data_IF_251399057161
#
_entry.id   IF_251399057161
#
_cell.length_a   1.000
_cell.length_b   1.000
_cell.length_c   1.000
_cell.angle_alpha   90.00
_cell.angle_beta   90.00
_cell.angle_gamma   90.00
#
_symmetry.space_group_name_H-M   'P 1'
#
loop_
_entity.id
_entity.type
_entity.pdbx_description
1 polymer ?
#
# COMPACT_ATOMS: atom_id res chain seq x y z
N UNK A 1 -18.31 -8.70 9.51
CA UNK A 1 -18.57 -9.33 11.05
C UNK A 1 -19.39 -8.44 11.47
N UNK A 2 -20.43 -8.26 12.02
CA UNK A 2 -21.92 -7.43 12.93
C UNK A 2 -21.52 -8.34 14.30
N UNK A 3 -21.30 -7.13 15.39
CA UNK A 3 -21.48 -7.68 16.28
C UNK A 3 -22.64 -8.32 17.13
N UNK A 4 -22.93 -8.48 18.43
CA UNK A 4 -24.18 -9.03 19.31
C UNK A 4 -24.70 -7.37 19.91
N UNK A 5 -25.33 -7.26 19.48
CA UNK A 5 -26.22 -5.74 19.28
C UNK A 5 -27.81 -5.86 19.23
N UNK A 6 -28.82 -4.87 20.19
CA UNK A 6 -30.00 -4.54 19.84
C UNK A 6 -30.43 -2.98 19.50
N UNK A 7 -29.64 -2.39 19.61
CA UNK A 7 -29.84 -0.72 19.45
C UNK A 7 -29.03 -0.19 18.50
N UNK A 8 -28.20 -0.54 17.97
CA UNK A 8 -27.00 -0.27 16.86
C UNK A 8 -28.15 -0.83 15.34
N UNK A 9 -27.77 -0.06 13.75
CA UNK A 9 -28.28 0.00 12.88
C UNK A 9 -27.55 -1.27 11.98
N UNK A 10 -26.89 -2.61 12.54
CA UNK A 10 -25.70 -2.70 11.77
C UNK A 10 -26.03 -3.58 10.38
N UNK A 11 -27.12 -3.69 10.45
CA UNK A 11 -27.49 -4.25 9.26
C UNK A 11 -27.76 -3.39 7.93
N UNK A 12 -27.93 -2.11 8.27
CA UNK A 12 -28.19 -0.83 7.49
C UNK A 12 -26.52 -0.47 7.17
N UNK A 13 -25.71 -0.96 7.89
CA UNK A 13 -24.04 -0.47 7.42
C UNK A 13 -23.90 -1.21 7.04
N UNK A 14 -23.89 -2.37 7.14
CA UNK A 14 -23.56 -3.70 6.56
C UNK A 14 -23.90 -3.96 4.96
N UNK A 15 -25.59 -3.49 4.77
CA UNK A 15 -25.57 -3.33 3.35
C UNK A 15 -25.43 -2.13 2.36
N UNK A 16 -25.56 -0.95 3.09
CA UNK A 16 -24.55 -0.06 2.44
C UNK A 16 -23.14 -0.44 1.88
N UNK A 17 -22.24 -0.57 2.86
CA UNK A 17 -20.67 -1.47 2.87
C UNK A 17 -20.70 -2.44 1.49
N UNK A 18 -21.88 -3.35 1.51
CA UNK A 18 -22.21 -4.19 0.58
C UNK A 18 -22.18 -3.63 -1.14
N UNK A 19 -23.22 -2.46 -0.86
CA UNK A 19 -23.90 -1.72 -1.93
C UNK A 19 -22.56 -0.85 -1.81
N UNK A 20 -21.91 -0.50 -2.28
CA UNK A 20 -20.70 0.49 -2.18
C UNK A 20 -19.66 -0.48 -3.07
N UNK A 21 -19.15 -1.40 -2.07
CA UNK A 21 -17.94 -2.23 -2.86
C UNK A 21 -19.27 -3.09 -3.33
N UNK A 22 -19.71 -3.34 -4.07
CA UNK A 22 -20.27 -4.12 -5.31
C UNK A 22 -20.90 -3.65 -6.38
N UNK A 23 -21.38 -2.03 -5.96
CA UNK A 23 -22.07 -1.55 -6.96
C UNK A 23 -20.87 -1.35 -8.37
N UNK A 24 -21.70 -1.27 -9.79
CA UNK A 24 -21.26 -1.67 -10.89
C UNK A 24 -21.03 -1.08 -11.69
N UNK A 25 -19.98 -0.41 -12.34
CA UNK A 25 -19.24 0.20 -13.30
C UNK A 25 -20.04 1.27 -14.13
N UNK A 26 -19.61 2.55 -13.91
CA UNK A 26 -19.75 3.64 -15.00
C UNK A 26 -19.76 3.18 -16.43
N UNK A 27 -21.07 3.61 -16.95
CA UNK A 27 -20.93 3.27 -18.31
C UNK A 27 -20.35 4.53 -18.92
N UNK A 28 -19.49 4.15 -19.92
CA UNK A 28 -18.62 4.83 -20.41
C UNK A 28 -17.28 4.40 -20.57
N UNK A 29 -16.06 4.54 -21.45
CA UNK A 29 -14.84 4.13 -21.73
C UNK A 29 -13.54 4.43 -21.03
N UNK A 30 -13.60 3.44 -20.37
CA UNK A 30 -12.19 3.21 -19.20
C UNK A 30 -12.45 2.68 -18.10
N UNK A 31 -12.90 1.67 -17.95
CA UNK A 31 -13.00 0.77 -17.10
C UNK A 31 -12.09 -0.14 -16.20
N UNK A 32 -10.72 0.70 -15.93
CA UNK A 32 -9.53 0.49 -15.25
C UNK A 32 -9.81 0.64 -13.51
N UNK A 33 -10.66 2.18 -13.23
CA UNK A 33 -10.83 2.77 -11.96
C UNK A 33 -11.25 1.87 -10.40
N UNK A 34 -11.77 0.90 -10.52
CA UNK A 34 -12.29 0.33 -9.15
C UNK A 34 -11.79 -0.80 -9.28
N UNK A 35 -11.71 -1.52 -8.16
CA UNK A 35 -11.01 -2.94 -7.43
C UNK A 35 -12.26 -3.58 -7.65
N UNK A 36 -12.12 -5.04 -8.30
CA UNK A 36 -13.10 -5.91 -8.27
C UNK A 36 -13.11 -6.21 -6.33
N UNK A 37 -14.85 -6.95 -5.84
CA UNK A 37 -14.56 -6.82 -4.44
C UNK A 37 -16.04 -7.88 -4.41
N UNK A 38 -16.06 -8.87 -3.50
CA UNK A 38 -16.69 -9.59 -3.01
C UNK A 38 -16.58 -9.77 -1.13
N UNK A 39 -17.89 -10.03 -0.71
CA UNK A 39 -18.29 -9.83 0.76
C UNK A 39 -19.01 -10.30 1.08
N UNK A 40 -18.64 -10.94 2.40
CA UNK A 40 -19.12 -12.06 3.16
C UNK A 40 -19.65 -11.91 4.66
N UNK A 41 -20.77 -11.33 4.95
CA UNK A 41 -21.13 -10.68 6.17
C UNK A 41 -21.20 -11.91 6.74
N UNK A 42 -21.10 -12.22 8.02
CA UNK A 42 -20.97 -12.85 9.33
C UNK A 42 -22.12 -12.07 10.12
N UNK A 43 -23.07 -12.62 10.68
CA UNK A 43 -24.19 -11.70 11.46
C UNK A 43 -24.16 -12.68 12.60
N UNK A 44 -23.94 -11.86 13.84
CA UNK A 44 -23.46 -12.57 15.45
C UNK A 44 -23.06 -13.61 15.45
N UNK A 45 -21.63 -14.09 14.57
CA UNK A 45 -21.06 -15.27 14.75
C UNK A 45 -20.40 -15.57 15.84
N UNK A 46 -20.46 -16.49 16.07
CA UNK A 46 -19.41 -17.38 17.64
C UNK A 46 -18.30 -17.60 16.83
N UNK A 47 -16.96 -17.13 17.97
CA UNK A 47 -15.83 -17.53 17.62
C UNK A 47 -15.06 -18.32 16.25
N UNK A 48 -15.89 -19.69 16.97
CA UNK A 48 -15.57 -20.58 15.86
C UNK A 48 -15.28 -20.36 14.07
N UNK A 49 -16.95 -20.08 14.26
CA UNK A 49 -17.95 -19.58 12.83
C UNK A 49 -16.72 -18.01 12.26
N UNK A 50 -16.66 -17.38 13.15
CA UNK A 50 -15.49 -16.21 12.28
C UNK A 50 -14.26 -16.68 12.02
N UNK A 51 -13.53 -17.94 12.79
CA UNK A 51 -12.18 -18.06 12.90
C UNK A 51 -12.20 -19.47 11.59
N UNK A 52 -13.17 -20.29 11.07
CA UNK A 52 -13.31 -20.89 10.19
C UNK A 52 -13.36 -20.21 9.18
N UNK A 53 -13.99 -19.44 8.86
CA UNK A 53 -14.44 -18.27 7.70
C UNK A 53 -13.09 -17.92 7.13
N UNK A 54 -12.51 -16.99 8.28
CA UNK A 54 -11.28 -16.23 7.83
C UNK A 54 -10.31 -17.56 7.51
N UNK A 55 -10.22 -18.68 7.74
CA UNK A 55 -8.86 -20.02 7.38
C UNK A 55 -9.67 -20.51 6.04
N UNK A 56 -10.56 -20.49 5.99
CA UNK A 56 -11.27 -21.22 4.75
C UNK A 56 -11.27 -20.60 3.10
N UNK A 57 -11.04 -19.17 3.18
CA UNK A 57 -11.14 -17.97 2.39
C UNK A 57 -10.14 -16.78 2.82
N UNK A 58 -9.98 -16.48 1.26
CA UNK A 58 -8.62 -15.24 1.07
C UNK A 58 -9.79 -14.14 1.53
N UNK A 59 -9.04 -13.00 2.83
CA UNK A 59 -9.83 -11.50 2.39
C UNK A 59 -8.50 -10.99 2.84
N UNK A 60 -8.89 -9.70 2.37
CA UNK A 60 -7.92 -8.69 2.58
C UNK A 60 -8.20 -7.67 3.47
N UNK A 61 -9.47 -7.33 3.48
CA UNK A 61 -10.23 -6.42 4.93
C UNK A 61 -11.11 -7.34 5.82
N UNK A 62 -10.38 -7.59 7.07
CA UNK A 62 -11.69 -7.90 8.14
C UNK A 62 -12.20 -6.30 8.35
N UNK A 63 -13.75 -6.11 8.69
CA UNK A 63 -14.37 -4.92 9.02
C UNK A 63 -15.59 -5.94 10.24
N UNK A 64 -15.39 -5.19 10.91
CA UNK A 64 -16.21 -5.39 12.23
C UNK A 64 -16.98 -4.30 12.97
N UNK A 65 -18.42 -4.20 12.81
CA UNK A 65 -19.33 -3.58 13.57
C UNK A 65 -20.50 -3.71 14.67
N UNK A 66 -19.85 -3.00 15.91
CA UNK A 66 -20.63 -3.54 16.86
C UNK A 66 -19.82 -3.11 18.14
N UNK A 67 -20.48 -3.77 19.51
CA UNK A 67 -19.17 -3.07 20.24
C UNK A 67 -17.95 -3.37 20.83
N UNK A 68 -17.30 -2.48 21.29
CA UNK A 68 -15.96 -2.80 21.63
C UNK A 68 -15.86 -2.11 23.29
N UNK A 69 -15.10 -2.58 24.13
CA UNK A 69 -14.66 -2.60 25.21
C UNK A 69 -13.12 -2.06 25.54
N UNK A 70 -12.29 -0.83 25.92
CA UNK A 70 -11.16 -1.36 26.71
C UNK A 70 -10.55 -2.78 27.73
N UNK A 71 -9.94 -3.12 27.39
CA UNK A 71 -9.22 -4.50 27.98
C UNK A 71 -7.85 -4.32 27.66
N UNK A 72 -6.88 -5.13 28.58
CA UNK A 72 -5.64 -4.73 28.73
C UNK A 72 -4.87 -6.22 28.09
N UNK A 73 -5.68 -7.03 27.30
CA UNK A 73 -5.25 -7.81 25.86
C UNK A 73 -5.73 -7.44 24.78
N UNK A 74 -6.01 -5.70 24.47
CA UNK A 74 -5.80 -5.30 23.30
C UNK A 74 -7.61 -4.56 22.91
N UNK A 75 -8.34 -4.50 24.22
CA UNK A 75 -9.48 -4.83 23.91
C UNK A 75 -10.37 -5.41 23.87
N UNK A 76 -11.96 -5.63 24.36
CA UNK A 76 -12.64 -7.12 23.83
C UNK A 76 -13.84 -6.77 22.59
N UNK A 77 -13.95 -7.07 21.62
CA UNK A 77 -14.79 -7.07 20.76
C UNK A 77 -16.23 -8.15 21.45
N UNK A 78 -17.62 -8.12 20.51
CA UNK A 78 -18.75 -8.54 21.08
C UNK A 78 -18.82 -9.12 19.49
N UNK A 79 -18.93 -10.52 20.01
CA UNK A 79 -19.34 -11.38 19.03
C UNK A 79 -20.90 -12.06 19.15
N UNK A 80 -21.42 -12.74 18.45
CA UNK A 80 -22.99 -14.09 19.26
C UNK A 80 -23.04 -14.51 20.56
N UNK A 81 -24.12 -14.62 21.29
CA UNK A 81 -24.28 -15.03 22.17
C UNK A 81 -23.64 -14.76 23.65
N UNK A 82 -22.97 -12.91 23.27
CA UNK A 82 -22.21 -12.56 24.73
C UNK A 82 -20.56 -12.80 25.04
N UNK A 83 -19.80 -13.32 23.61
CA UNK A 83 -18.90 -13.94 23.65
C UNK A 83 -18.03 -12.77 23.18
N UNK A 84 -17.14 -13.16 23.64
CA UNK A 84 -16.26 -11.65 23.84
C UNK A 84 -14.79 -12.35 22.92
N UNK A 85 -14.48 -11.49 22.03
CA UNK A 85 -12.73 -11.79 21.32
C UNK A 85 -12.02 -10.67 21.79
N UNK A 86 -10.58 -11.06 22.52
CA UNK A 86 -10.09 -10.04 22.80
C UNK A 86 -8.84 -9.73 21.66
N UNK A 87 -8.29 -8.57 22.08
CA UNK A 87 -7.07 -8.13 20.78
C UNK A 87 -5.76 -9.34 20.54
N UNK A 88 -5.42 -10.11 21.39
CA UNK A 88 -4.65 -10.68 21.14
C UNK A 88 -5.06 -11.81 19.80
N UNK A 89 -6.29 -12.75 20.84
CA UNK A 89 -6.41 -13.88 19.80
C UNK A 89 -7.22 -13.45 18.73
N UNK A 90 -7.74 -12.52 18.32
CA UNK A 90 -8.30 -11.83 17.17
C UNK A 90 -6.54 -11.75 15.94
N UNK A 91 -5.43 -10.80 16.54
CA UNK A 91 -4.42 -10.51 15.77
C UNK A 91 -3.67 -12.23 15.48
N UNK A 92 -3.76 -12.54 16.29
CA UNK A 92 -3.32 -14.27 15.74
C UNK A 92 -4.10 -14.63 14.79
N UNK A 93 -5.48 -14.63 14.74
CA UNK A 93 -6.24 -15.08 13.24
C UNK A 93 -5.87 -14.17 11.91
N UNK A 94 -5.81 -12.47 12.20
CA UNK A 94 -5.87 -12.03 11.24
C UNK A 94 -4.69 -12.07 10.54
N UNK A 95 -3.38 -12.06 11.67
CA UNK A 95 -1.68 -11.94 11.04
C UNK A 95 -1.52 -13.75 10.29
N UNK A 96 -2.17 -14.57 10.39
CA UNK A 96 -2.13 -16.01 10.24
C UNK A 96 -3.04 -16.45 8.52
N UNK A 97 -4.16 -15.42 8.80
CA UNK A 97 -5.01 -15.70 7.38
C UNK A 97 -4.97 -14.42 6.50
N UNK A 98 -3.68 -13.29 6.84
CA UNK A 98 -3.12 -12.93 5.81
C UNK A 98 -4.47 -11.84 5.18
N UNK A 99 -4.97 -11.21 6.43
CA UNK A 99 -5.77 -9.29 6.34
C UNK A 99 -4.52 -8.75 6.53
N UNK A 100 -4.94 -7.33 5.84
CA UNK A 100 -3.98 -6.75 5.54
C UNK A 100 -4.58 -5.57 6.15
N UNK A 101 -5.78 -5.56 6.52
CA UNK A 101 -6.57 -4.04 6.78
C UNK A 101 -7.65 -4.71 7.72
N UNK A 102 -7.37 -4.37 9.43
CA UNK A 102 -8.56 -4.37 10.18
C UNK A 102 -9.51 -3.04 10.47
N UNK A 103 -10.36 -2.95 10.42
CA UNK A 103 -11.71 -1.87 9.97
C UNK A 103 -12.46 -1.94 11.63
N UNK A 104 -12.43 -1.43 12.92
CA UNK A 104 -13.15 -1.83 13.70
C UNK A 104 -14.19 -0.44 14.07
N UNK A 105 -15.29 -0.34 13.53
CA UNK A 105 -16.35 0.70 13.66
C UNK A 105 -17.05 0.35 14.95
N UNK A 106 -16.33 0.17 16.32
CA UNK A 106 -16.56 0.20 17.47
C UNK A 106 -15.99 1.33 18.26
N UNK A 107 -16.57 1.05 19.62
CA UNK A 107 -16.27 2.60 20.24
C UNK A 107 -14.88 1.63 20.86
N UNK A 108 -14.33 2.87 21.14
CA UNK A 108 -13.25 2.44 21.94
C UNK A 108 -11.66 1.43 21.52
N UNK A 109 -12.01 1.28 20.38
CA UNK A 109 -10.71 0.20 19.82
C UNK A 109 -9.88 0.94 19.59
N UNK A 110 -9.49 2.27 19.22
CA UNK A 110 -8.66 3.16 19.45
C UNK A 110 -7.81 3.47 21.12
N UNK A 111 -8.45 3.16 21.76
CA UNK A 111 -8.76 3.84 23.48
C UNK A 111 -7.25 2.24 24.31
N UNK A 112 -6.79 2.97 24.87
CA UNK A 112 -5.89 1.84 25.64
C UNK A 112 -6.65 1.70 26.74
N UNK A 113 -6.84 0.36 27.71
CA UNK A 113 -7.23 0.13 28.91
C UNK A 113 -6.72 0.74 29.90
N UNK A 114 -6.91 1.14 30.95
CA UNK A 114 -6.69 1.47 32.16
C UNK A 114 -7.00 1.14 33.72
N UNK A 115 -6.03 1.06 34.08
CA UNK A 115 -5.54 0.47 36.08
C UNK A 115 -5.14 1.89 36.70
N UNK A 116 -6.06 2.06 37.92
CA UNK A 116 -6.06 3.35 38.31
C UNK A 116 -6.00 4.45 37.40
N UNK A 117 -6.78 4.85 36.59
CA UNK A 117 -7.06 5.68 36.29
C UNK A 117 -5.52 6.56 35.22
N UNK A 118 -4.23 5.03 35.35
CA UNK A 118 -3.60 5.40 34.35
C UNK A 118 -3.71 4.18 33.16
N UNK A 119 -2.97 4.91 31.86
CA UNK A 119 -3.58 4.31 30.43
C UNK A 119 -2.04 3.21 30.29
N UNK A 120 -2.35 1.49 30.51
CA UNK A 120 -1.59 0.78 30.46
C UNK A 120 -1.30 0.82 28.81
N UNK A 121 0.32 1.36 28.64
CA UNK A 121 0.85 1.44 27.34
C UNK A 121 0.43 0.15 26.25
N UNK A 122 0.46 0.41 24.93
CA UNK A 122 0.02 -0.12 23.92
C UNK A 122 -1.28 -1.23 23.91
N UNK A 123 -2.24 -1.26 25.05
CA UNK A 123 -3.21 -1.85 25.26
C UNK A 123 -4.15 -1.77 24.33
N UNK A 124 -4.68 -0.94 23.61
CA UNK A 124 -6.12 -0.68 22.59
C UNK A 124 -5.59 -1.74 21.71
N UNK A 125 -7.16 -2.34 21.26
CA UNK A 125 -6.63 -3.11 20.15
C UNK A 125 -6.49 -2.52 18.44
N UNK A 126 -5.96 -1.20 18.48
CA UNK A 126 -5.40 -1.13 16.95
C UNK A 126 -4.34 -1.14 17.40
N UNK A 127 -3.45 -1.19 18.86
CA UNK A 127 -2.24 -1.16 18.84
C UNK A 127 -1.60 -2.53 19.09
N UNK A 128 -2.42 -3.14 20.21
CA UNK A 128 -1.99 -4.61 20.18
C UNK A 128 -2.20 -5.36 18.44
N UNK A 129 -2.88 -5.10 17.50
CA UNK A 129 -2.96 -5.70 15.99
C UNK A 129 -1.94 -5.58 15.69
N UNK A 130 -1.87 -4.15 15.70
CA UNK A 130 -0.42 -3.46 14.75
C UNK A 130 0.93 -4.44 15.32
N UNK A 131 0.98 -4.44 16.66
CA UNK A 131 2.40 -4.87 17.34
C UNK A 131 2.31 -6.28 16.86
N UNK A 132 1.19 -7.30 17.08
CA UNK A 132 0.68 -8.66 16.39
C UNK A 132 1.27 -8.90 15.12
N UNK A 133 1.47 -7.99 14.05
CA UNK A 133 1.79 -7.93 12.44
C UNK A 133 0.67 -8.13 11.91
N UNK A 134 -0.39 -7.12 12.34
CA UNK A 134 -1.70 -6.75 11.18
C UNK A 134 -1.08 -5.57 10.70
N UNK A 135 -1.59 -5.73 9.17
CA UNK A 135 -0.12 -4.33 8.48
C UNK A 135 -0.72 -3.24 8.88
N UNK A 136 -2.58 -2.88 8.60
CA UNK A 136 -3.11 -1.45 9.00
C UNK A 136 -4.20 -2.10 9.88
N UNK A 137 -4.26 -1.36 10.81
CA UNK A 137 -5.69 -0.99 11.76
C UNK A 137 -6.39 0.18 11.72
N UNK A 138 -7.73 -0.18 11.53
CA UNK A 138 -8.55 1.70 11.69
C UNK A 138 -9.49 1.53 12.71
N UNK A 139 -8.82 1.87 14.46
CA UNK A 139 -10.30 1.77 14.97
C UNK A 139 -10.89 3.64 15.73
N UNK A 140 -11.90 3.52 16.51
CA UNK A 140 -12.42 4.37 16.88
C UNK A 140 -12.34 5.21 18.04
N UNK A 141 -11.70 5.57 18.55
CA UNK A 141 -10.60 6.70 19.81
C UNK A 141 -12.02 6.65 20.91
N UNK A 142 -13.35 6.78 20.37
CA UNK A 142 -14.41 7.22 21.17
C UNK A 142 -15.80 6.45 20.65
N UNK A 143 -16.64 6.69 21.26
CA UNK A 143 -18.12 7.07 20.59
C UNK A 143 -18.59 7.69 19.72
N UNK A 144 -19.03 7.02 18.57
CA UNK A 144 -19.16 8.05 17.14
C UNK A 144 -20.55 7.56 16.76
N UNK A 145 -21.53 8.56 16.58
CA UNK A 145 -22.96 8.87 16.10
C UNK A 145 -23.33 8.40 14.96
N UNK A 146 -24.80 6.87 15.19
CA UNK A 146 -24.81 6.75 13.54
C UNK A 146 -24.60 7.24 12.25
N UNK A 147 -24.93 8.22 12.29
CA UNK A 147 -25.01 9.28 10.95
C UNK A 147 -23.48 9.36 10.36
N UNK A 148 -22.99 9.78 11.61
CA UNK A 148 -21.03 10.34 11.70
C UNK A 148 -20.38 8.65 10.58
N UNK A 149 -20.92 7.68 11.37
CA UNK A 149 -20.31 6.36 11.02
C UNK A 149 -20.65 5.90 9.83
N UNK A 150 -22.05 6.47 9.26
CA UNK A 150 -22.33 5.83 7.58
C UNK A 150 -21.62 6.75 6.97
N UNK A 151 -21.72 8.05 7.52
CA UNK A 151 -21.03 8.64 6.19
C UNK A 151 -19.64 8.61 6.26
N UNK A 152 -18.81 8.28 7.80
CA UNK A 152 -17.46 7.97 7.19
C UNK A 152 -17.34 6.97 6.34
N UNK A 153 -18.05 5.89 7.06
CA UNK A 153 -17.84 4.24 6.35
C UNK A 153 -18.21 3.91 4.70
N UNK A 154 -19.25 5.16 4.20
CA UNK A 154 -19.18 5.47 2.91
C UNK A 154 -18.45 6.14 1.80
N UNK A 155 -17.77 6.83 2.64
CA UNK A 155 -16.64 8.13 1.43
C UNK A 155 -15.50 7.08 2.22
N UNK A 156 -15.34 6.30 2.80
CA UNK A 156 -14.20 5.58 3.00
C UNK A 156 -14.29 4.19 2.13
N UNK A 157 -14.86 3.70 2.10
CA UNK A 157 -15.00 2.52 1.38
C UNK A 157 -15.19 2.46 -0.28
N UNK A 158 -15.67 3.63 -0.39
CA UNK A 158 -15.40 4.28 -1.73
C UNK A 158 -14.43 4.33 -2.66
N UNK A 159 -13.79 5.27 -1.34
CA UNK A 159 -11.70 5.31 -1.46
C UNK A 159 -11.13 4.09 -1.78
N UNK A 160 -11.13 3.45 -0.86
CA UNK A 160 -10.72 1.95 -0.92
C UNK A 160 -10.82 1.40 -2.01
N UNK A 161 -12.31 1.39 -2.39
CA UNK A 161 -12.58 0.59 -3.79
C UNK A 161 -12.17 1.09 -4.89
N UNK A 162 -11.81 2.16 -5.37
CA UNK A 162 -11.09 3.14 -6.06
C UNK A 162 -9.68 2.84 -6.09
N UNK A 163 -8.82 1.68 -5.24
CA UNK A 163 -7.66 2.06 -5.15
C UNK A 163 -7.25 3.26 -4.51
N UNK A 164 -7.50 3.64 -3.99
CA UNK A 164 -6.75 4.58 -2.86
C UNK A 164 -5.74 4.12 -2.19
N UNK A 165 -4.96 4.62 -1.35
CA UNK A 165 -4.43 3.98 -0.64
C UNK A 165 -5.38 4.19 1.21
N UNK A 166 -4.79 3.32 2.09
CA UNK A 166 -5.48 3.67 2.87
C UNK A 166 -5.92 4.39 3.94
N UNK A 167 -4.42 5.29 3.86
CA UNK A 167 -4.14 6.79 4.93
C UNK A 167 -4.99 7.75 3.85
N UNK A 168 -4.91 7.68 2.71
CA UNK A 168 -5.71 8.63 1.37
C UNK A 168 -7.08 8.54 1.91
N UNK A 169 -7.25 7.23 1.90
CA UNK A 169 -9.14 6.74 2.30
C UNK A 169 -9.54 7.57 3.34
N UNK A 170 -8.79 6.97 4.43
CA UNK A 170 -9.21 7.90 5.88
C UNK A 170 -9.35 9.17 5.79
N UNK A 171 -7.97 9.96 5.12
CA UNK A 171 -7.76 11.35 4.85
C UNK A 171 -9.23 11.79 4.41
N UNK A 172 -9.90 11.44 3.11
CA UNK A 172 -10.85 11.79 2.45
C UNK A 172 -12.27 11.74 3.09
N UNK A 173 -12.40 10.51 4.21
CA UNK A 173 -13.25 10.65 4.70
C UNK A 173 -13.78 11.47 5.86
N UNK A 174 -12.49 11.58 6.58
CA UNK A 174 -12.47 12.77 7.56
C UNK A 174 -12.44 14.03 7.35
N UNK A 175 -12.49 14.17 6.00
CA UNK A 175 -12.70 15.55 5.22
C UNK A 175 -14.27 16.00 4.92
N UNK A 176 -14.62 14.56 4.69
CA UNK A 176 -16.09 14.79 4.37
C UNK A 176 -17.28 14.73 5.58
N UNK A 177 -16.28 14.27 6.49
CA UNK A 177 -17.04 14.42 8.32
C UNK A 177 -17.08 15.79 8.56
N UNK A 178 -15.99 16.44 8.20
CA UNK A 178 -15.76 17.98 8.36
C UNK A 178 -16.93 18.98 7.77
N UNK A 179 -17.19 18.75 6.32
CA UNK A 179 -17.98 19.34 5.57
C UNK A 179 -19.38 18.99 5.77
N UNK A 180 -19.50 17.85 6.54
CA UNK A 180 -20.85 17.74 6.65
C UNK A 180 -21.56 18.25 8.17
N UNK A 181 -21.08 17.69 9.03
CA UNK A 181 -21.07 17.70 10.54
C UNK A 181 -20.13 19.74 11.43
N UNK A 182 -19.44 20.19 10.42
CA UNK A 182 -18.80 21.52 11.06
C UNK A 182 -17.89 21.70 12.14
N UNK A 183 -17.06 21.87 12.56
CA UNK A 183 -16.01 22.08 13.41
C UNK A 183 -16.82 21.70 14.63
N UNK A 184 -18.01 21.75 15.23
CA UNK A 184 -18.51 21.32 16.05
C UNK A 184 -18.70 20.08 17.34
N UNK A 185 -18.87 19.37 16.02
CA UNK A 185 -19.12 18.04 16.09
C UNK A 185 -17.41 17.32 15.52
N UNK A 186 -16.31 16.90 16.93
CA UNK A 186 -15.39 16.69 16.39
C UNK A 186 -15.38 15.10 16.12
N UNK A 187 -16.27 14.69 15.21
CA UNK A 187 -16.10 13.64 14.76
C UNK A 187 -15.32 13.05 13.76
N UNK A 188 -14.87 13.83 12.68
CA UNK A 188 -13.45 13.55 12.19
C UNK A 188 -12.53 13.11 13.05
N UNK A 189 -12.26 13.29 14.60
CA UNK A 189 -10.72 13.09 14.64
C UNK A 189 -11.34 11.60 15.28
N UNK A 190 -12.47 10.97 15.28
CA UNK A 190 -12.59 10.07 16.53
C UNK A 190 -12.06 8.33 15.58
N UNK A 191 -11.36 8.70 13.99
CA UNK A 191 -11.38 7.22 13.58
C UNK A 191 -9.79 7.53 12.96
N UNK A 192 -9.14 6.67 13.81
CA UNK A 192 -7.57 6.83 14.24
C UNK A 192 -6.90 5.59 13.08
N UNK A 193 -5.88 5.62 12.05
CA UNK A 193 -5.54 5.06 11.69
C UNK A 193 -3.86 4.45 11.99
N UNK A 194 -3.76 3.00 12.12
CA UNK A 194 -2.50 2.86 12.82
C UNK A 194 -2.10 2.12 11.65
N UNK A 195 -0.73 2.21 11.17
CA UNK A 195 0.04 1.74 9.58
C UNK A 195 1.07 1.70 10.50
N UNK A 196 1.70 -0.26 9.96
CA UNK A 196 2.96 -0.69 10.19
C UNK A 196 4.10 0.30 9.23
N UNK A 197 5.22 0.33 9.87
CA UNK A 197 6.33 1.48 8.87
C UNK A 197 6.53 0.42 7.79
N UNK A 198 6.51 -0.80 7.74
CA UNK A 198 6.59 -1.26 6.59
C UNK A 198 5.65 -2.19 5.53
N UNK A 199 4.31 -0.96 5.77
CA UNK A 199 3.41 -1.40 5.21
C UNK A 199 3.17 -0.45 4.41
N UNK A 200 3.13 0.10 2.96
CA UNK A 200 2.76 1.52 2.33
C UNK A 200 1.67 1.99 1.81
N UNK A 201 0.55 1.00 2.69
CA UNK A 201 -1.08 1.21 2.65
C UNK A 201 -1.86 0.27 1.64
N UNK A 202 -0.97 -0.12 0.50
CA UNK A 202 -1.72 -0.33 -0.65
C UNK A 202 -2.44 -1.80 -0.47
N UNK A 203 -3.76 -2.39 -0.45
CA UNK A 203 -4.50 -3.43 -0.25
C UNK A 203 -4.36 -4.27 -1.68
N UNK A 204 -4.32 -3.42 -2.40
CA UNK A 204 -4.55 -4.36 -4.01
C UNK A 204 -3.50 -3.72 -5.21
N UNK A 205 -2.62 -4.33 -5.12
CA UNK A 205 -1.73 -3.81 -6.69
C UNK A 205 -2.56 -3.59 -7.61
N UNK A 206 -2.50 -1.74 -7.86
CA UNK A 206 -2.17 -1.48 -9.15
C UNK A 206 -2.41 -2.22 -10.58
N UNK A 207 -3.26 -2.05 -11.58
CA UNK A 207 -2.98 -2.87 -12.41
C UNK A 207 -2.16 -2.43 -13.69
N UNK A 208 -1.47 -1.19 -13.12
CA UNK A 208 -0.82 -0.54 -13.82
C UNK A 208 1.07 -1.26 -13.29
N UNK A 209 0.87 -2.01 -12.58
CA UNK A 209 2.21 -2.65 -12.18
C UNK A 209 2.17 -4.17 -12.89
N UNK A 210 1.05 -4.35 -13.59
CA UNK A 210 1.30 -5.50 -14.51
C UNK A 210 0.66 -4.94 -16.04
N UNK A 211 1.26 -3.97 -16.08
CA UNK A 211 1.37 -3.86 -17.79
C UNK A 211 2.03 -5.00 -18.37
N UNK A 212 0.96 -5.77 -18.86
CA UNK A 212 1.10 -7.60 -19.60
C UNK A 212 2.67 -7.20 -19.50
N UNK A 213 3.26 -8.13 -18.77
CA UNK A 213 4.11 -9.34 -18.87
C UNK A 213 3.17 -10.42 -20.13
N UNK A 214 3.14 -9.94 -21.21
CA UNK A 214 2.36 -11.80 -21.98
C UNK A 214 3.53 -12.50 -21.55
N UNK A 215 3.16 -13.93 -21.09
CA UNK A 215 4.10 -14.64 -21.14
C UNK A 215 4.45 -14.72 -22.07
N UNK A 216 6.40 -14.78 -22.31
CA UNK A 216 6.82 -14.50 -23.36
C UNK A 216 6.46 -15.29 -24.91
N UNK A 217 6.00 -14.46 -26.17
CA UNK A 217 5.47 -15.09 -27.09
C UNK A 217 6.43 -16.24 -27.11
N UNK A 218 6.21 -17.64 -27.09
CA UNK A 218 6.84 -18.44 -27.20
C UNK A 218 6.62 -18.75 -29.00
N UNK A 219 7.28 -17.76 -29.36
CA UNK A 219 7.47 -17.54 -30.96
C UNK A 219 9.05 -17.99 -31.24
N UNK A 220 8.61 -19.26 -31.48
CA UNK A 220 10.28 -20.40 -31.89
C UNK A 220 10.47 -19.50 -33.05
N UNK A 221 12.19 -18.79 -32.93
CA UNK A 221 13.20 -18.71 -33.30
C UNK A 221 13.21 -16.96 -33.77
N UNK A 222 12.98 -16.23 -33.06
CA UNK A 222 13.53 -14.94 -33.25
C UNK A 222 14.68 -15.14 -31.65
N UNK A 223 15.94 -14.76 -31.93
CA UNK A 223 16.46 -14.84 -30.59
C UNK A 223 16.35 -13.44 -29.89
N UNK A 224 15.51 -13.84 -28.45
CA UNK A 224 15.67 -12.45 -27.37
C UNK A 224 16.54 -11.61 -28.00
N UNK A 225 16.65 -10.23 -27.64
CA UNK A 225 17.97 -9.64 -27.44
C UNK A 225 17.93 -9.65 -26.32
N UNK A 226 19.56 -10.18 -25.91
CA UNK A 226 20.06 -10.25 -24.48
C UNK A 226 19.95 -8.85 -23.89
N UNK A 227 19.30 -8.76 -22.91
CA UNK A 227 19.43 -7.24 -22.39
C UNK A 227 20.49 -7.13 -21.14
N UNK A 228 21.58 -6.05 -21.96
CA UNK A 228 22.77 -5.67 -21.54
C UNK A 228 22.93 -4.46 -21.16
N UNK A 229 21.79 -4.04 -20.00
CA UNK A 229 21.78 -2.46 -19.50
C UNK A 229 21.91 -2.78 -18.16
N UNK A 230 22.57 -2.01 -17.53
CA UNK A 230 23.37 -2.32 -16.55
C UNK A 230 23.41 -0.49 -15.78
N UNK A 231 22.72 -0.52 -14.06
CA UNK A 231 23.28 0.71 -13.61
C UNK A 231 24.43 0.29 -12.68
N UNK A 232 25.63 1.42 -12.60
CA UNK A 232 26.70 1.09 -12.31
C UNK A 232 26.89 2.06 -10.86
N UNK A 233 27.54 1.62 -10.08
CA UNK A 233 27.49 2.89 -8.20
C UNK A 233 28.93 3.19 -8.43
N UNK A 234 28.94 4.47 -8.90
CA UNK A 234 30.36 5.54 -8.89
C UNK A 234 30.96 5.80 -7.28
N UNK A 235 29.87 5.52 -6.15
CA UNK A 235 30.11 6.05 -5.06
C UNK A 235 30.42 7.81 -4.90
N UNK A 236 30.47 8.36 -3.62
CA UNK A 236 30.86 9.47 -3.58
C UNK A 236 32.85 9.60 -4.08
N UNK A 237 33.09 10.86 -4.50
CA UNK A 237 34.17 10.83 -3.80
C UNK A 237 34.61 11.04 -2.55
N UNK A 238 34.78 10.51 -1.84
CA UNK A 238 35.39 10.19 -0.15
C UNK A 238 36.74 9.02 -0.72
N UNK A 239 38.21 9.95 0.42
CA UNK A 239 39.19 9.08 0.32
C UNK A 239 39.12 7.60 1.00
N UNK A 240 38.20 7.22 1.45
CA UNK A 240 38.38 6.06 2.75
C UNK A 240 36.93 5.31 2.72
N UNK A 241 37.40 4.45 1.81
CA UNK A 241 36.97 2.99 1.72
C UNK A 241 36.93 2.79 -0.08
N UNK A 242 37.89 1.09 -0.01
CA UNK A 242 37.88 0.87 -1.11
C UNK A 242 37.05 0.78 -2.26
N UNK A 243 36.75 1.42 -3.15
CA UNK A 243 35.80 1.72 -4.57
C UNK A 243 35.21 0.28 -4.93
N UNK A 244 34.36 -0.46 -3.94
CA UNK A 244 33.67 -1.31 -4.71
C UNK A 244 32.60 -0.57 -6.05
N UNK A 245 33.07 -0.61 -7.01
CA UNK A 245 31.95 -0.78 -8.13
C UNK A 245 31.14 -1.52 -8.32
N UNK A 246 30.48 -1.26 -7.43
CA UNK A 246 28.85 -2.20 -7.56
C UNK A 246 28.07 -2.09 -8.98
N UNK A 247 27.70 -2.91 -9.57
CA UNK A 247 27.01 -3.04 -11.38
C UNK A 247 25.69 -4.05 -10.93
N UNK A 248 24.41 -3.69 -11.29
CA UNK A 248 22.89 -3.78 -10.97
C UNK A 248 22.74 -4.37 -12.66
N UNK A 249 22.53 -5.61 -12.98
CA UNK A 249 22.07 -5.78 -14.62
C UNK A 249 20.22 -5.10 -14.41
N UNK A 250 19.95 -4.52 -15.31
CA UNK A 250 18.45 -3.73 -15.07
C UNK A 250 17.60 -5.80 -15.57
N UNK A 251 15.89 -5.25 -15.28
CA UNK A 251 14.93 -6.32 -15.70
C UNK A 251 14.74 -6.03 -17.07
N UNK A 252 14.30 -6.91 -18.13
CA UNK A 252 13.55 -6.62 -19.04
C UNK A 252 12.44 -5.63 -19.43
N UNK A 253 11.62 -5.52 -18.29
CA UNK A 253 10.77 -4.76 -18.37
C UNK A 253 10.93 -3.54 -17.29
N UNK A 254 10.77 -3.53 -16.23
CA UNK A 254 10.86 -2.73 -14.89
C UNK A 254 11.81 -2.87 -13.98
N UNK A 255 12.96 -1.96 -13.63
CA UNK A 255 13.83 -2.02 -12.56
C UNK A 255 13.26 -0.90 -11.35
N UNK A 256 12.85 -1.89 -10.56
CA UNK A 256 12.94 -0.47 -9.11
C UNK A 256 13.82 -0.66 -8.20
N UNK A 257 13.71 1.29 -8.00
CA UNK A 257 14.97 1.27 -7.12
C UNK A 257 14.06 1.52 -5.71
N UNK A 258 14.82 1.93 -5.01
CA UNK A 258 14.40 1.79 -3.26
C UNK A 258 14.66 1.18 -2.13
N UNK A 259 14.27 2.07 -1.07
CA UNK A 259 14.91 1.93 0.28
C UNK A 259 14.74 0.16 0.92
N UNK A 260 13.34 0.06 0.71
CA UNK A 260 13.00 -1.62 1.03
C UNK A 260 13.50 -2.52 0.23
N UNK A 261 13.41 -4.17 0.32
CA UNK A 261 13.89 -4.98 0.15
C UNK A 261 13.02 -5.80 -1.35
N UNK A 262 12.19 -4.98 -1.38
CA UNK A 262 11.20 -5.12 -2.63
C UNK A 262 11.38 -4.45 -3.97
N UNK A 263 12.42 -3.69 -3.89
CA UNK A 263 12.53 -3.35 -4.98
C UNK A 263 13.87 -4.38 -5.69
N UNK A 264 14.13 -4.01 -6.86
CA UNK A 264 15.32 -4.85 -7.47
C UNK A 264 16.49 -3.86 -7.28
N UNK A 265 16.79 -2.45 -6.94
CA UNK A 265 17.80 -1.93 -7.03
C UNK A 265 17.62 -1.23 -5.15
N UNK A 266 18.43 -2.08 -3.64
CA UNK A 266 18.13 -1.57 -3.17
C UNK A 266 19.10 -0.81 -2.04
N UNK A 267 18.41 0.59 -2.16
CA UNK A 267 19.35 1.87 -1.31
C UNK A 267 19.09 2.15 -0.01
N UNK A 268 19.62 1.86 0.98
CA UNK A 268 18.98 1.68 2.06
C UNK A 268 19.82 3.15 2.84
N UNK A 269 19.99 4.12 2.11
CA UNK A 269 20.03 5.20 2.95
C UNK A 269 18.55 6.01 3.43
N UNK A 270 18.20 6.77 4.29
CA UNK A 270 17.00 7.22 5.02
C UNK A 270 16.68 8.24 4.38
N UNK A 271 17.40 8.75 3.06
CA UNK A 271 16.51 9.65 2.47
C UNK A 271 16.47 9.03 0.88
N UNK A 272 16.40 8.08 0.90
CA UNK A 272 15.67 7.36 -0.29
C UNK A 272 14.11 6.75 0.10
N UNK A 273 13.11 7.35 -0.58
CA UNK A 273 12.09 6.65 -0.16
C UNK A 273 11.49 5.09 -0.29
N UNK A 274 10.73 4.62 0.29
CA UNK A 274 10.18 2.60 -0.38
C UNK A 274 10.76 3.01 -1.81
N UNK A 275 9.83 2.99 -2.53
CA UNK A 275 9.86 3.49 -3.80
C UNK A 275 10.42 4.22 -3.94
N UNK A 276 11.48 4.49 -5.00
CA UNK A 276 11.96 5.87 -5.42
C UNK A 276 12.05 5.97 -6.87
N UNK A 277 12.63 5.43 -7.47
CA UNK A 277 11.91 5.60 -9.20
C UNK A 277 12.34 4.58 -9.76
N UNK A 278 12.12 4.41 -11.30
CA UNK A 278 11.64 2.85 -11.86
C UNK A 278 12.44 2.86 -13.13
N UNK A 279 13.62 2.23 -13.90
CA UNK A 279 13.78 2.41 -15.04
C UNK A 279 13.13 1.43 -15.98
N UNK A 280 12.22 1.91 -17.09
CA UNK A 280 10.98 1.17 -17.51
C UNK A 280 11.92 0.37 -18.76
N UNK A 281 12.10 -0.51 -19.08
CA UNK A 281 12.75 -1.20 -20.72
C UNK A 281 11.69 -1.06 -21.82
N UNK A 282 11.60 -0.07 -22.88
CA UNK A 282 10.60 0.05 -23.80
C UNK A 282 11.12 -0.70 -24.94
N UNK A 283 10.28 -2.11 -25.33
CA UNK A 283 10.49 -2.57 -26.92
C UNK A 283 9.99 -1.30 -28.25
N UNK A 284 10.52 -1.27 -29.08
CA UNK A 284 9.85 -0.15 -30.20
C UNK A 284 10.34 -1.63 -31.55
N UNK A 285 9.20 -2.12 -31.93
CA UNK A 285 9.52 -2.66 -33.09
C UNK A 285 9.32 -1.44 -34.54
N UNK A 286 10.29 -1.64 -35.39
CA UNK A 286 9.83 -0.91 -36.67
C UNK A 286 10.32 -2.07 -37.50
N UNK A 287 9.77 -1.72 -38.51
CA UNK A 287 9.77 -3.04 -40.30
C UNK A 287 10.62 -3.90 -40.56
N UNK A 288 11.40 -3.09 -39.96
CA UNK A 288 13.13 -3.81 -40.50
C UNK A 288 14.46 -4.04 -39.10
N UNK A 289 14.33 -3.42 -37.71
CA UNK A 289 14.81 -3.32 -36.75
C UNK A 289 14.22 -3.15 -35.12
N UNK A 290 14.53 -3.98 -34.30
CA UNK A 290 13.60 -3.97 -32.74
C UNK A 290 14.95 -2.90 -31.74
N UNK A 291 14.29 -2.13 -31.56
CA UNK A 291 14.88 -0.78 -30.93
C UNK A 291 14.64 -0.94 -29.31
N UNK A 292 15.78 -1.18 -28.44
CA UNK A 292 15.39 -0.46 -26.59
C UNK A 292 15.66 0.59 -26.31
N UNK A 293 14.81 1.25 -25.55
CA UNK A 293 14.44 2.50 -24.99
C UNK A 293 14.63 2.07 -23.63
N UNK A 294 15.07 3.16 -22.96
CA UNK A 294 15.32 3.01 -20.85
C UNK A 294 14.88 4.88 -20.87
N UNK A 295 13.59 4.62 -19.82
CA UNK A 295 13.31 5.55 -19.19
C UNK A 295 13.08 5.83 -17.70
N UNK A 296 13.63 6.54 -17.46
CA UNK A 296 13.71 6.85 -15.90
C UNK A 296 11.93 7.14 -14.57
N UNK A 297 12.04 7.25 -14.52
CA UNK A 297 10.75 7.59 -13.95
C UNK A 297 10.72 8.21 -12.39
N UNK A 298 10.79 9.18 -11.67
CA UNK A 298 10.71 9.57 -10.32
C UNK A 298 9.29 9.19 -9.51
N UNK A 299 9.76 8.78 -8.49
CA UNK A 299 8.63 8.06 -7.38
C UNK A 299 8.70 8.59 -6.19
N UNK A 300 9.73 9.04 -6.11
CA UNK A 300 10.04 9.53 -4.69
C UNK A 300 9.65 10.39 -4.10
N UNK A 301 9.35 10.37 -2.71
CA UNK A 301 8.41 11.01 -1.88
C UNK A 301 8.32 13.23 -1.99
N UNK A 302 9.80 13.53 -2.33
CA UNK A 302 10.18 14.90 -2.13
C UNK A 302 10.73 15.34 -3.68
N UNK A 303 10.65 13.97 -4.91
CA UNK A 303 11.06 14.50 -6.15
C UNK A 303 12.53 14.93 -5.90
N UNK A 304 13.07 13.64 -5.46
CA UNK A 304 14.55 13.66 -4.92
C UNK A 304 15.11 12.82 -6.20
N UNK A 305 14.93 12.31 -7.43
CA UNK A 305 15.30 11.70 -8.47
C UNK A 305 16.29 13.01 -9.72
N UNK A 306 17.34 12.46 -9.66
CA UNK A 306 18.49 13.56 -10.94
C UNK A 306 18.94 12.81 -11.91
N UNK A 307 19.09 13.94 -12.83
CA UNK A 307 20.09 13.53 -13.78
C UNK A 307 21.34 14.45 -14.07
N UNK A 308 22.36 14.20 -14.80
CA UNK A 308 23.33 14.91 -15.06
C UNK A 308 23.10 15.35 -16.67
N UNK A 309 22.75 16.59 -16.86
CA UNK A 309 22.48 17.44 -18.32
C UNK A 309 24.00 18.29 -18.20
N UNK A 310 24.06 18.77 -19.74
CA UNK A 310 24.78 19.73 -20.08
C UNK A 310 24.76 21.19 -19.24
N UNK A 311 23.93 21.30 -18.72
CA UNK A 311 23.50 22.60 -17.91
C UNK A 311 23.50 22.33 -16.23
N UNK A 312 24.43 20.91 -15.96
CA UNK A 312 24.18 20.80 -14.44
C UNK A 312 23.35 19.68 -14.15
N UNK A 313 23.16 19.16 -12.46
CA UNK A 313 22.47 18.46 -12.04
C UNK A 313 20.62 18.85 -12.17
N UNK A 314 19.67 18.03 -13.28
CA UNK A 314 18.51 18.38 -13.39
C UNK A 314 17.95 17.63 -12.59
N UNK A 315 16.24 17.90 -11.72
CA UNK A 315 15.53 16.94 -11.17
C UNK A 315 14.49 16.29 -11.81
N UNK A 316 14.35 15.56 -11.99
CA UNK A 316 12.95 14.75 -12.54
C UNK A 316 11.92 14.92 -11.71
N UNK A 317 10.74 15.91 -12.69
CA UNK A 317 9.74 16.31 -11.93
C UNK A 317 8.47 15.97 -12.69
N UNK A 318 7.66 14.66 -12.08
CA UNK A 318 6.58 13.99 -12.75
C UNK A 318 7.31 14.09 -14.40
N UNK A 319 7.85 13.71 -14.81
CA UNK A 319 7.98 13.48 -16.14
C UNK A 319 9.20 12.13 -16.37
N UNK A 320 8.67 11.41 -17.61
CA UNK A 320 9.69 10.37 -18.14
C UNK A 320 11.09 11.21 -18.88
N UNK A 321 12.41 10.57 -17.98
CA UNK A 321 13.69 10.81 -18.94
C UNK A 321 14.68 9.49 -19.82
N UNK A 322 14.22 9.92 -20.77
CA UNK A 322 14.85 8.75 -21.98
C UNK A 322 16.13 9.03 -21.10
N UNK A 323 16.76 7.81 -20.79
CA UNK A 323 18.22 7.22 -20.69
C UNK A 323 19.47 7.23 -21.78
N UNK A 324 20.33 7.45 -21.72
CA UNK A 324 21.40 7.16 -22.59
C UNK A 324 22.62 7.14 -22.12
N UNK A 325 23.17 5.72 -22.47
CA UNK A 325 24.77 5.03 -21.85
C UNK A 325 25.39 6.26 -21.67
N UNK A 326 25.87 6.26 -20.45
CA UNK A 326 27.14 7.28 -20.13
C UNK A 326 26.22 8.33 -19.00
N UNK A 327 24.68 8.22 -18.89
CA UNK A 327 24.23 9.50 -18.32
C UNK A 327 24.33 8.94 -16.98
N UNK A 328 24.59 10.07 -16.00
CA UNK A 328 24.65 9.99 -14.78
C UNK A 328 23.55 10.47 -13.89
N UNK A 329 23.17 9.92 -12.64
CA UNK A 329 21.89 9.55 -11.86
C UNK A 329 22.38 9.98 -10.55
N UNK A 330 21.26 10.22 -9.70
CA UNK A 330 21.45 10.63 -8.41
C UNK A 330 20.13 10.50 -7.84
N UNK A 331 20.47 9.71 -6.53
CA UNK A 331 18.76 9.08 -6.04
C UNK A 331 18.68 9.56 -4.78
N UNK A 332 18.00 10.67 -4.43
CA UNK A 332 17.80 11.60 -2.99
C UNK A 332 18.75 12.36 -2.93
N UNK A 333 19.12 12.67 -1.83
CA UNK A 333 20.21 14.29 -1.66
C UNK A 333 21.36 14.18 -2.62
N UNK A 334 21.44 15.55 -3.03
CA UNK A 334 22.37 16.40 -3.85
C UNK A 334 23.97 15.89 -3.62
N UNK A 335 23.65 15.03 -2.12
CA UNK A 335 25.29 14.62 -1.26
C UNK A 335 24.88 13.11 -1.64
N UNK A 336 24.00 11.85 -2.45
CA UNK A 336 24.10 10.96 -2.28
C UNK A 336 25.18 10.41 -3.17
N UNK A 337 25.20 8.90 -3.75
CA UNK A 337 26.23 8.60 -4.98
C UNK A 337 25.53 8.67 -6.10
N UNK A 338 26.72 8.93 -6.94
CA UNK A 338 26.54 9.35 -8.37
C UNK A 338 26.29 7.48 -8.87
N UNK A 339 25.46 7.41 -9.72
CA UNK A 339 25.34 6.45 -10.52
C UNK A 339 25.20 6.81 -12.02
N UNK A 340 25.75 5.44 -12.98
CA UNK A 340 25.45 5.54 -14.09
C UNK A 340 24.88 4.38 -14.92
N UNK A 341 24.46 4.97 -15.97
CA UNK A 341 23.34 3.87 -16.43
C UNK A 341 24.30 3.64 -18.00
N UNK A 342 24.31 2.30 -18.08
CA UNK A 342 25.70 1.91 -19.28
C UNK A 342 24.49 1.11 -19.93
N UNK A 343 24.45 0.87 -21.75
CA UNK A 343 24.04 -0.07 -22.16
C UNK A 343 25.33 -1.18 -22.81
N UNK A 344 25.10 -1.71 -23.56
CA UNK A 344 26.25 -2.42 -24.33
C UNK A 344 25.37 -2.84 -25.49
N UNK A 345 26.12 -2.30 -26.30
CA UNK A 345 25.39 -2.79 -27.66
C UNK A 345 26.22 -3.76 -28.01
N UNK A 346 25.34 -4.80 -28.81
CA UNK A 346 26.06 -6.07 -28.83
C UNK A 346 26.65 -5.92 -30.35
N UNK A 347 28.04 -5.21 -30.60
CA UNK A 347 28.48 -5.56 -31.98
C UNK A 347 28.70 -6.76 -32.38
N UNK A 348 28.38 -6.83 -33.40
CA UNK A 348 28.05 -8.19 -34.42
C UNK A 348 29.46 -7.99 -34.53
N UNK A 349 30.04 -9.17 -34.17
CA UNK A 349 31.58 -9.38 -34.90
C UNK A 349 31.34 -9.36 -36.42
N UNK A 350 32.38 -9.04 -37.15
CA UNK A 350 32.26 -9.22 -38.38
C UNK A 350 33.22 -10.23 -38.73
N UNK A 351 32.18 -11.43 -39.43
CA UNK A 351 33.07 -12.10 -39.80
C UNK A 351 32.72 -12.26 -41.35
#
# INVERSE_FOLDING_TARGET
VLGHDHKLQLDQEASLLKKILLAGRPVGKTAAGYAPCTVKTLVQPTKTELIQELETKIYNVFFYAGHGLPDPDGGSLFLGNELKINGIELAQVLTRTGIKLGVFNACWGAQPAATNHQAIPASSLAEVLIRHGVPAVLGMRDQIADAESYSFIQTFAANLRSRKLIDEAVAAARQELLTLYKFNQPAWTLPVLYLHPDFDGELIKGVDEGVTELPEPAISGIATPVNTAYLRCLGRAKPSLSPGEKTWLLRPGVTRIGRTKDNDIVISELYISKRHAEILCRHTLNETTSMITYYLQDFSTYGTTWYLSPNGWQQILREEVALTSGMQLMFGSSQGDIWEFITEECSKSQD
#
